data_IF_758068373357
#
_entry.id   IF_758068373357
#
_cell.length_a   1.000
_cell.length_b   1.000
_cell.length_c   1.000
_cell.angle_alpha   90.00
_cell.angle_beta   90.00
_cell.angle_gamma   90.00
#
_symmetry.space_group_name_H-M   'P 1'
#
loop_
_entity.id
_entity.type
_entity.pdbx_description
1 polymer ?
#
# COMPACT_ATOMS: atom_id res chain seq x y z
N UNK A 1 10.51 -5.88 1.88
CA UNK A 1 11.14 -6.82 2.30
C UNK A 1 9.38 -7.48 2.67
N UNK A 2 9.29 -8.52 1.26
CA UNK A 2 8.08 -9.07 1.45
C UNK A 2 7.46 -10.03 2.54
N UNK A 3 6.29 -10.14 2.98
CA UNK A 3 5.96 -10.71 3.90
C UNK A 3 6.06 -12.39 3.60
N UNK A 4 6.83 -13.21 3.46
CA UNK A 4 7.31 -14.34 2.74
C UNK A 4 6.49 -15.60 3.79
N UNK A 5 5.84 -16.47 3.72
CA UNK A 5 5.47 -17.55 4.15
C UNK A 5 6.42 -18.66 4.29
N UNK A 6 7.10 -19.05 5.38
CA UNK A 6 7.68 -20.09 5.48
C UNK A 6 6.96 -21.65 5.57
N UNK A 7 7.09 -22.44 4.26
CA UNK A 7 6.78 -23.80 4.77
C UNK A 7 7.89 -24.57 5.40
N UNK A 8 7.33 -25.23 6.64
CA UNK A 8 8.18 -26.36 7.68
C UNK A 8 8.00 -27.44 6.86
N UNK A 9 8.46 -28.18 6.73
CA UNK A 9 8.24 -30.11 5.91
C UNK A 9 8.02 -30.63 7.56
N UNK A 10 6.50 -31.27 7.66
CA UNK A 10 6.79 -32.66 8.50
C UNK A 10 5.64 -31.73 10.25
N UNK A 11 5.50 -30.97 9.94
CA UNK A 11 4.04 -30.56 11.06
C UNK A 11 3.02 -30.35 10.59
N UNK A 12 2.32 -31.90 11.50
CA UNK A 12 0.71 -31.81 10.95
C UNK A 12 -0.24 -31.63 12.04
N UNK A 13 0.07 -30.08 11.79
CA UNK A 13 -0.21 -28.72 12.94
C UNK A 13 -1.77 -28.54 12.24
N UNK A 14 -2.94 -29.38 12.21
CA UNK A 14 -4.10 -27.96 11.97
C UNK A 14 -5.21 -27.15 12.82
N UNK A 15 -4.16 -26.81 13.34
CA UNK A 15 -4.28 -25.47 14.16
C UNK A 15 -3.94 -23.78 13.44
N UNK A 16 -3.49 -23.93 12.58
CA UNK A 16 -3.07 -22.54 11.67
C UNK A 16 -2.21 -22.05 12.12
N UNK A 17 -2.01 -20.74 11.96
CA UNK A 17 -1.34 -19.64 12.04
C UNK A 17 -1.58 -18.53 11.13
N UNK A 18 -1.63 -17.25 11.96
CA UNK A 18 -1.96 -15.52 11.26
C UNK A 18 -0.99 -15.84 10.82
N UNK A 19 -1.41 -15.47 9.09
CA UNK A 19 -0.52 -15.01 7.88
C UNK A 19 -0.65 -13.53 7.70
N UNK A 20 -0.24 -12.78 7.33
CA UNK A 20 -0.01 -11.56 6.70
C UNK A 20 -0.92 -11.53 5.36
N UNK A 21 -1.47 -10.09 5.01
CA UNK A 21 -2.35 -10.13 3.96
C UNK A 21 -1.67 -9.71 2.54
N UNK A 22 -0.59 -9.13 2.92
CA UNK A 22 0.41 -8.73 1.85
C UNK A 22 0.65 -7.18 2.22
N UNK A 23 1.46 -6.24 1.01
CA UNK A 23 1.90 -5.14 0.91
C UNK A 23 0.90 -4.04 0.09
N UNK A 24 0.86 -3.05 0.25
CA UNK A 24 0.61 -1.90 -0.74
C UNK A 24 2.27 -1.24 -0.49
N UNK A 25 2.24 -1.30 -1.83
CA UNK A 25 3.59 -0.33 -2.44
C UNK A 25 3.27 0.70 -3.04
N UNK A 26 3.85 2.15 -2.68
CA UNK A 26 3.88 3.28 -3.36
C UNK A 26 5.02 3.94 -3.77
N UNK A 27 5.72 3.94 -4.49
CA UNK A 27 6.53 4.53 -5.65
C UNK A 27 6.29 5.66 -5.92
N UNK A 28 6.99 7.18 -5.94
CA UNK A 28 7.17 8.44 -6.09
C UNK A 28 7.98 8.47 -7.35
N UNK A 29 7.48 9.16 -8.38
CA UNK A 29 9.02 9.59 -9.40
C UNK A 29 9.27 10.85 -8.93
N UNK A 30 10.29 10.73 -8.12
CA UNK A 30 11.31 11.69 -7.72
C UNK A 30 12.86 11.60 -8.00
N UNK A 31 13.57 12.94 -8.28
CA UNK A 31 14.78 12.69 -9.02
C UNK A 31 15.43 13.40 -7.62
N UNK A 32 16.80 12.61 -7.13
CA UNK A 32 17.74 13.61 -6.11
C UNK A 32 17.73 12.67 -4.69
N UNK A 33 18.53 13.60 -4.02
CA UNK A 33 19.22 12.72 -2.56
C UNK A 33 18.14 12.90 -1.72
N UNK A 34 17.70 12.13 -0.77
CA UNK A 34 17.19 12.60 0.50
C UNK A 34 17.47 13.13 1.90
N UNK A 35 16.82 14.12 2.07
CA UNK A 35 17.61 14.81 3.07
C UNK A 35 16.49 14.65 4.02
N UNK A 36 16.92 15.72 5.29
CA UNK A 36 15.53 15.96 6.39
C UNK A 36 14.19 15.06 6.55
N UNK A 37 14.98 14.02 6.66
CA UNK A 37 13.88 12.55 6.80
C UNK A 37 13.76 12.50 8.31
N UNK A 38 12.08 12.58 8.49
CA UNK A 38 11.70 12.21 9.87
C UNK A 38 10.52 11.19 9.58
N UNK A 39 10.40 10.34 10.27
CA UNK A 39 9.32 9.48 10.76
C UNK A 39 8.90 9.50 11.89
N UNK A 40 7.76 9.74 12.41
CA UNK A 40 7.19 9.14 13.68
C UNK A 40 5.61 8.87 13.85
N UNK A 41 5.63 8.70 14.99
CA UNK A 41 4.17 8.15 15.43
C UNK A 41 3.43 9.12 16.39
N UNK A 42 2.08 9.64 16.21
CA UNK A 42 2.10 10.37 17.27
C UNK A 42 1.02 9.69 17.86
N UNK A 43 1.28 8.98 19.62
CA UNK A 43 0.62 8.29 20.28
C UNK A 43 -0.60 8.63 20.83
N UNK A 44 -1.00 10.10 20.80
CA UNK A 44 -2.55 10.68 21.40
C UNK A 44 -3.16 10.51 20.17
N UNK A 45 -2.88 10.87 18.65
CA UNK A 45 -3.73 10.34 17.56
C UNK A 45 -3.62 8.87 16.90
N UNK A 46 -2.86 8.68 17.21
CA UNK A 46 -2.39 7.17 16.64
C UNK A 46 -2.04 7.07 15.13
N UNK A 47 -1.61 8.05 14.80
CA UNK A 47 -1.65 9.06 13.47
C UNK A 47 0.22 8.33 13.17
N UNK A 48 0.36 7.99 12.19
CA UNK A 48 2.00 7.85 11.85
C UNK A 48 2.36 8.57 10.57
N UNK A 49 3.71 9.37 10.25
CA UNK A 49 4.01 10.29 9.47
C UNK A 49 5.03 9.93 8.99
N UNK A 50 5.49 11.18 8.03
CA UNK A 50 6.98 11.01 7.28
C UNK A 50 6.83 12.07 6.58
N UNK A 51 8.34 12.93 6.56
CA UNK A 51 8.50 13.98 6.15
C UNK A 51 10.13 13.88 5.75
N UNK A 52 9.83 14.25 4.37
CA UNK A 52 11.38 14.33 3.48
C UNK A 52 11.73 15.56 2.38
N UNK A 53 13.14 16.03 2.26
CA UNK A 53 13.06 16.54 0.86
C UNK A 53 13.59 15.28 -0.50
N UNK A 54 13.29 16.04 -1.16
CA UNK A 54 14.24 15.44 -2.32
C UNK A 54 14.07 15.79 -3.97
N UNK A 55 14.59 16.17 -4.46
CA UNK A 55 14.94 16.87 -5.74
C UNK A 55 14.21 18.46 -5.66
N UNK A 56 14.44 19.29 -4.12
CA UNK A 56 13.97 20.41 -4.58
C UNK A 56 12.01 20.37 -3.93
N UNK A 57 11.91 18.94 -3.65
CA UNK A 57 10.06 18.90 -3.24
C UNK A 57 10.32 18.06 -1.59
N UNK A 58 9.03 19.26 -1.25
CA UNK A 58 8.98 18.31 -0.07
C UNK A 58 8.03 17.43 -0.09
N UNK A 59 8.02 16.24 0.68
CA UNK A 59 7.28 15.27 0.59
C UNK A 59 6.52 15.17 1.81
N UNK A 60 5.39 14.82 2.32
CA UNK A 60 4.69 14.32 3.32
C UNK A 60 3.76 13.00 3.15
N UNK A 61 4.13 11.92 4.20
CA UNK A 61 3.39 11.30 3.89
C UNK A 61 2.32 10.90 5.32
N UNK A 62 1.20 10.48 5.55
CA UNK A 62 -0.26 10.28 6.98
C UNK A 62 -0.63 9.52 6.94
N UNK A 63 -0.54 8.33 7.62
CA UNK A 63 -0.98 6.81 7.78
C UNK A 63 -2.26 6.49 8.99
N UNK A 64 -3.36 6.09 9.28
CA UNK A 64 -3.62 6.02 10.14
C UNK A 64 -5.26 5.15 10.11
N UNK A 65 -5.54 4.51 11.24
CA UNK A 65 -6.79 3.23 10.93
C UNK A 65 -8.18 4.29 11.48
N UNK A 66 -9.36 4.17 10.78
CA UNK A 66 -10.30 5.25 11.50
C UNK A 66 -11.60 3.84 11.94
N UNK A 67 -11.61 3.95 13.00
CA UNK A 67 -13.05 3.26 13.63
C UNK A 67 -13.93 4.72 14.28
N UNK A 68 -15.28 4.26 13.86
CA UNK A 68 -15.56 3.05 13.71
C UNK A 68 -15.72 3.06 12.21
N UNK A 69 -15.55 3.73 11.17
CA UNK A 69 -15.20 3.71 9.71
C UNK A 69 -14.49 2.27 9.38
N UNK A 70 -13.79 1.86 10.06
CA UNK A 70 -13.10 0.29 9.71
C UNK A 70 -12.81 0.80 8.32
N UNK A 71 -11.67 1.44 8.01
CA UNK A 71 -10.91 1.43 6.96
C UNK A 71 -9.44 2.33 7.47
N UNK A 72 -8.19 2.15 6.85
CA UNK A 72 -6.99 2.35 6.77
C UNK A 72 -7.16 3.68 5.87
N UNK A 73 -6.21 4.37 6.02
CA UNK A 73 -5.74 6.14 5.40
C UNK A 73 -4.56 5.93 5.36
N UNK A 74 -4.25 5.96 3.32
CA UNK A 74 -2.44 6.65 3.29
C UNK A 74 -2.25 7.49 2.58
N UNK A 75 -2.20 9.07 2.92
CA UNK A 75 -2.12 9.82 2.76
C UNK A 75 -0.92 10.38 2.01
N UNK A 76 -0.49 10.86 0.78
CA UNK A 76 0.44 11.15 0.38
C UNK A 76 0.39 12.72 -0.55
N UNK A 77 1.59 13.65 -0.30
CA UNK A 77 1.45 15.22 -0.52
C UNK A 77 2.82 15.26 -0.97
N UNK A 78 2.74 15.74 -2.14
CA UNK A 78 4.37 16.83 -2.22
C UNK A 78 3.96 18.33 -2.42
N UNK A 79 4.84 19.27 -2.77
CA UNK A 79 4.83 20.78 -3.04
C UNK A 79 5.38 21.06 -3.98
N UNK A 80 5.45 20.26 -5.32
CA UNK A 80 6.17 20.23 -6.62
C UNK A 80 4.97 21.24 -7.25
N UNK A 81 5.00 21.96 -7.75
CA UNK A 81 3.54 22.58 -8.91
C UNK A 81 3.62 22.22 -9.85
N UNK A 82 4.22 21.31 -10.63
CA UNK A 82 4.21 20.31 -11.93
C UNK A 82 3.47 18.70 -11.54
N UNK A 83 3.48 19.05 -10.25
CA UNK A 83 2.92 17.51 -9.64
C UNK A 83 4.12 16.76 -9.85
N UNK A 84 3.79 15.45 -9.52
CA UNK A 84 5.08 14.23 -9.67
C UNK A 84 3.53 12.36 -9.83
N UNK A 85 4.44 12.17 -10.46
CA UNK A 85 3.88 10.68 -10.57
C UNK A 85 4.48 9.67 -9.52
N UNK A 86 3.19 8.51 -9.31
CA UNK A 86 3.33 7.91 -8.24
C UNK A 86 2.72 6.63 -9.15
N UNK A 87 3.51 5.46 -8.75
CA UNK A 87 3.19 4.06 -8.67
C UNK A 87 2.71 3.51 -7.54
N UNK A 88 1.08 2.70 -7.90
CA UNK A 88 0.73 1.47 -6.49
C UNK A 88 0.43 0.11 -7.02
N UNK A 89 1.19 -0.08 -5.90
CA UNK A 89 1.17 -2.18 -6.52
C UNK A 89 0.76 -2.91 -4.95
N UNK A 90 -0.14 -3.69 -5.65
CA UNK A 90 -0.10 -4.53 -4.14
C UNK A 90 0.17 -5.78 -4.30
N UNK A 91 1.06 -6.45 -3.56
CA UNK A 91 1.35 -7.97 -3.70
C UNK A 91 0.93 -8.76 -2.24
N UNK A 92 0.85 -10.01 -2.32
CA UNK A 92 0.19 -11.01 -1.56
C UNK A 92 1.32 -11.87 -1.34
N UNK A 93 1.79 -12.70 -0.81
CA UNK A 93 2.39 -14.12 -0.50
C UNK A 93 1.48 -15.12 -1.04
N UNK A 94 -0.14 -15.02 -1.05
CA UNK A 94 -0.69 -16.07 -1.43
C UNK A 94 -1.43 -16.11 -2.77
N UNK A 95 -1.99 -16.94 -3.13
CA UNK A 95 -2.80 -17.41 -4.49
C UNK A 95 -3.90 -15.86 -4.84
N UNK A 96 -3.54 -15.18 -6.18
CA UNK A 96 -4.34 -14.21 -6.41
C UNK A 96 -5.12 -15.06 -7.61
N UNK A 97 -6.60 -14.96 -7.24
CA UNK A 97 -7.42 -14.96 -8.26
C UNK A 97 -7.86 -14.10 -9.02
N UNK A 98 -7.86 -12.65 -8.70
CA UNK A 98 -8.88 -11.82 -9.63
C UNK A 98 -7.51 -10.21 -8.98
N UNK A 99 -7.22 -9.46 -9.90
CA UNK A 99 -6.09 -8.22 -9.27
C UNK A 99 -7.37 -6.99 -10.76
N UNK A 100 -8.38 -6.20 -10.06
CA UNK A 100 -8.90 -5.59 -10.97
C UNK A 100 -9.23 -4.31 -11.05
N UNK A 101 -9.31 -2.85 -11.49
CA UNK A 101 -9.38 -1.67 -11.11
C UNK A 101 -10.91 -1.26 -11.76
N UNK A 102 -11.55 -0.81 -10.92
CA UNK A 102 -12.96 -0.16 -11.35
C UNK A 102 -13.92 0.51 -10.57
N UNK A 103 -14.22 1.77 -11.01
CA UNK A 103 -14.86 3.04 -10.13
C UNK A 103 -13.67 3.72 -9.20
N UNK A 104 -12.81 3.86 -9.66
CA UNK A 104 -11.33 4.13 -8.68
C UNK A 104 -11.40 3.47 -7.37
N UNK A 105 -11.30 1.77 -7.30
CA UNK A 105 -11.07 1.34 -6.38
C UNK A 105 -10.18 -0.67 -7.41
N UNK A 106 -8.99 -0.54 -6.51
CA UNK A 106 -8.40 -1.93 -6.75
C UNK A 106 -8.89 -2.69 -5.64
N UNK A 107 -9.16 -3.77 -6.68
CA UNK A 107 -10.07 -4.86 -6.03
C UNK A 107 -8.69 -6.06 -6.01
N UNK A 108 -8.46 -6.86 -5.09
CA UNK A 108 -7.35 -7.60 -4.90
C UNK A 108 -8.73 -8.86 -4.13
N UNK A 109 -8.99 -10.22 -4.56
CA UNK A 109 -8.98 -11.36 -4.32
C UNK A 109 -8.58 -12.82 -4.36
N UNK A 110 -8.05 -13.65 -3.11
CA UNK A 110 -7.04 -14.38 -3.42
C UNK A 110 -7.74 -15.20 -2.36
N UNK A 111 -6.82 -16.46 -2.15
CA UNK A 111 -7.01 -17.25 -1.48
C UNK A 111 -5.84 -17.94 -0.78
N UNK A 112 -5.59 -18.53 0.12
CA UNK A 112 -4.63 -19.48 1.07
C UNK A 112 -4.61 -20.63 0.54
N UNK A 113 -3.02 -21.10 0.39
CA UNK A 113 -2.82 -22.20 -0.51
C UNK A 113 -3.00 -23.74 0.79
N UNK A 114 -3.03 -23.26 1.80
CA UNK A 114 -3.07 -24.87 2.59
C UNK A 114 -4.97 -25.13 3.30
N UNK A 115 -5.54 -23.87 3.01
CA UNK A 115 -7.24 -24.42 3.68
C UNK A 115 -7.76 -23.56 2.55
N UNK A 116 -7.82 -22.98 1.44
CA UNK A 116 -8.79 -22.63 0.61
C UNK A 116 -9.68 -21.38 1.22
N UNK A 117 -9.08 -20.45 2.36
CA UNK A 117 -9.98 -19.88 2.60
C UNK A 117 -9.50 -18.33 2.04
N UNK A 118 -10.76 -17.84 1.53
CA UNK A 118 -10.84 -16.45 0.54
C UNK A 118 -10.70 -15.57 1.17
N UNK A 119 -9.70 -14.29 0.77
CA UNK A 119 -9.58 -13.02 1.26
C UNK A 119 -9.93 -12.17 0.22
N UNK A 120 -9.82 -10.92 0.48
CA UNK A 120 -9.94 -9.80 -0.30
C UNK A 120 -9.45 -8.83 0.12
N UNK A 121 -8.75 -7.52 -0.93
CA UNK A 121 -8.80 -6.16 -0.54
C UNK A 121 -9.54 -5.30 -1.32
N UNK A 122 -9.91 -4.29 -0.81
CA UNK A 122 -10.22 -2.72 -1.39
C UNK A 122 -9.78 -1.72 -1.43
N UNK A 123 -9.07 -1.02 -2.36
CA UNK A 123 -8.04 0.05 -2.23
C UNK A 123 -8.75 1.13 -3.01
N UNK A 124 -9.33 2.23 -2.26
CA UNK A 124 -9.90 3.17 -3.02
C UNK A 124 -8.86 4.37 -3.18
N UNK A 125 -8.66 5.23 -4.55
CA UNK A 125 -7.37 5.73 -4.76
C UNK A 125 -8.52 7.30 -4.98
N UNK A 126 -8.03 8.42 -4.14
CA UNK A 126 -8.62 9.57 -4.33
C UNK A 126 -7.19 10.68 -4.27
N UNK A 127 -7.15 11.25 -5.96
CA UNK A 127 -5.85 11.84 -5.92
C UNK A 127 -6.71 13.18 -6.99
N UNK A 128 -5.63 14.17 -7.18
CA UNK A 128 -5.68 15.06 -8.42
C UNK A 128 -4.91 14.98 -9.17
N UNK A 129 -4.22 14.21 -9.48
CA UNK A 129 -3.70 13.46 -10.93
C UNK A 129 -4.00 13.07 -11.57
N UNK A 130 -3.86 12.41 -12.95
CA UNK A 130 -4.65 11.22 -13.57
C UNK A 130 -4.17 10.09 -13.58
N UNK A 131 -5.34 8.89 -13.53
CA UNK A 131 -4.93 8.10 -12.99
C UNK A 131 -5.07 6.50 -14.28
N UNK A 132 -3.76 5.62 -14.41
CA UNK A 132 -3.82 4.84 -15.45
C UNK A 132 -3.67 3.64 -14.72
N UNK A 133 -4.54 1.93 -14.66
CA UNK A 133 -4.31 0.98 -14.69
C UNK A 133 -3.66 -0.01 -15.56
N UNK A 134 -2.76 -0.26 -15.62
CA UNK A 134 -2.10 -1.79 -16.40
C UNK A 134 -1.83 -2.87 -15.53
N UNK A 135 -1.50 -3.88 -16.04
CA UNK A 135 -0.78 -5.62 -15.29
C UNK A 135 -0.53 -5.22 -14.02
N UNK A 136 -1.79 -4.83 -13.18
CA UNK A 136 -1.41 -4.77 -11.99
C UNK A 136 -1.20 -3.64 -11.24
N UNK A 137 -0.86 -2.44 -11.97
CA UNK A 137 -0.08 -1.52 -11.40
C UNK A 137 -1.33 -0.20 -11.43
N UNK A 138 -1.21 0.36 -10.89
CA UNK A 138 -1.88 1.89 -10.61
C UNK A 138 -0.97 3.08 -10.71
N UNK A 139 -0.97 3.69 -11.70
CA UNK A 139 -0.08 4.93 -11.86
C UNK A 139 -0.96 6.09 -11.79
N UNK A 140 -0.51 7.31 -10.94
CA UNK A 140 -1.38 8.50 -11.00
C UNK A 140 -0.53 9.22 -11.13
N UNK A 141 0.00 10.32 -12.76
CA UNK A 141 0.56 11.14 -13.68
C UNK A 141 -0.06 13.00 -12.56
N UNK A 142 1.06 12.86 -12.12
CA UNK A 142 0.76 14.82 -11.84
C UNK A 142 0.02 15.27 -11.00
N UNK A 143 0.01 14.47 -9.72
CA UNK A 143 -0.17 14.56 -8.43
C UNK A 143 0.36 15.51 -7.61
#
# INVERSE_FOLDING_TARGET
MSGTVHEVPGYLSDYGAQQTMGDIYVSVANKGEVSDYRRWIDLKTGAGYISYQSGGTEHKRRFFGVYPNRVMVYSFSNNNKEGLDYLVTIETPHKIDDLSYKDSIIFLKGHLGDNMLGFGSSVYVKTDGEIAFDNGKLEVAGA
#
